data_IF_988713370615
#
_entry.id   IF_988713370615
#
_cell.length_a   1.000
_cell.length_b   1.000
_cell.length_c   1.000
_cell.angle_alpha   90.00
_cell.angle_beta   90.00
_cell.angle_gamma   90.00
#
_symmetry.space_group_name_H-M   'P 1'
#
loop_
_entity.id
_entity.type
_entity.pdbx_description
1 polymer ?
#
# COMPACT_ATOMS: atom_id res chain seq x y z
N UNK A 1 7.10 3.50 -10.00
CA UNK A 1 6.49 4.86 -9.98
C UNK A 1 5.26 5.15 -9.48
N UNK A 2 4.98 6.56 -8.79
CA UNK A 2 3.59 6.99 -8.49
C UNK A 2 2.47 6.51 -9.66
N UNK A 3 1.00 5.89 -9.00
CA UNK A 3 0.18 5.17 -9.81
C UNK A 3 0.47 3.66 -10.09
N UNK A 4 1.36 3.28 -9.99
CA UNK A 4 1.61 1.24 -9.83
C UNK A 4 1.20 0.52 -9.14
N UNK A 5 0.27 -0.48 -9.42
CA UNK A 5 0.22 -1.39 -8.96
C UNK A 5 0.36 -2.56 -8.63
N UNK A 6 0.31 -2.86 -7.30
CA UNK A 6 0.94 -4.04 -6.19
C UNK A 6 0.60 -4.84 -5.51
N UNK A 7 0.86 -5.72 -5.89
CA UNK A 7 -0.20 -7.11 -4.50
C UNK A 7 0.73 -6.49 -2.92
N UNK A 8 -0.44 -6.01 -2.29
CA UNK A 8 -0.66 -6.16 -0.98
C UNK A 8 -0.14 -6.65 0.06
N UNK A 9 1.04 -7.20 0.57
CA UNK A 9 0.81 -8.27 1.65
C UNK A 9 0.18 -7.22 3.17
N UNK A 10 -0.88 -7.47 3.09
CA UNK A 10 -1.72 -6.52 4.43
C UNK A 10 -1.27 -7.73 5.42
N UNK A 11 -1.01 -6.87 6.82
CA UNK A 11 -0.99 -6.95 8.13
C UNK A 11 -1.50 -8.27 8.58
N UNK A 12 -1.30 -9.08 8.98
CA UNK A 12 -1.85 -10.49 9.59
C UNK A 12 -3.11 -9.65 10.67
N UNK A 13 -2.38 -8.71 11.57
CA UNK A 13 -2.92 -8.24 12.40
C UNK A 13 -3.44 -6.55 12.63
N UNK A 14 -3.86 -6.84 11.28
CA UNK A 14 -4.70 -5.38 10.91
C UNK A 14 -5.68 -5.10 12.21
N UNK A 15 -5.99 -4.37 13.05
CA UNK A 15 -6.97 -4.01 13.94
C UNK A 15 -7.77 -3.24 13.30
N UNK A 16 -9.15 -2.83 13.96
CA UNK A 16 -10.28 -2.65 13.92
C UNK A 16 -10.59 -2.03 12.18
N UNK A 17 -11.00 -1.40 11.64
CA UNK A 17 -11.49 -0.81 10.79
C UNK A 17 -10.07 -1.00 9.13
N UNK A 18 -8.76 -1.44 9.57
CA UNK A 18 -7.63 -1.30 8.90
C UNK A 18 -8.05 -2.60 7.68
N UNK A 19 -7.94 -1.66 6.69
CA UNK A 19 -8.27 -3.21 5.22
C UNK A 19 -7.24 -4.41 6.22
N UNK A 20 -8.08 -5.55 5.17
CA UNK A 20 -7.37 -6.73 5.90
C UNK A 20 -6.91 -7.62 4.52
N UNK A 21 -6.23 -8.90 4.99
CA UNK A 21 -6.25 -10.30 3.71
C UNK A 21 -5.43 -9.70 2.63
N UNK A 22 -5.96 -10.12 0.85
CA UNK A 22 -4.61 -10.00 0.30
C UNK A 22 -5.71 -9.26 -0.93
N UNK A 23 -5.01 -8.27 -1.57
CA UNK A 23 -5.05 -6.98 -1.84
C UNK A 23 -4.65 -6.40 -2.98
N UNK A 24 -4.64 -5.08 -3.82
CA UNK A 24 -3.64 -4.59 -4.35
C UNK A 24 -3.76 -3.36 -3.84
N UNK A 25 -2.51 -2.50 -4.09
CA UNK A 25 -2.44 -1.21 -3.48
C UNK A 25 -1.61 -0.53 -4.73
N UNK A 26 -2.00 0.70 -4.46
CA UNK A 26 -1.47 1.70 -5.48
C UNK A 26 -0.66 2.50 -4.90
N UNK A 27 0.53 2.84 -5.58
CA UNK A 27 1.38 3.45 -5.07
C UNK A 27 1.23 5.41 -5.28
N UNK A 28 1.13 5.99 -4.08
CA UNK A 28 0.74 7.53 -4.23
C UNK A 28 1.83 8.32 -3.57
N UNK A 29 3.18 7.94 -3.25
CA UNK A 29 4.01 8.60 -2.91
C UNK A 29 4.46 9.21 -3.84
N UNK A 30 5.34 10.27 -3.90
CA UNK A 30 6.00 11.26 -4.68
C UNK A 30 6.95 10.61 -5.00
N UNK A 31 8.04 10.88 -6.38
CA UNK A 31 8.83 9.95 -6.62
C UNK A 31 10.20 10.90 -6.45
N UNK A 32 10.00 12.07 -5.99
CA UNK A 32 10.69 13.81 -5.23
C UNK A 32 11.27 12.22 -3.86
N UNK A 33 10.93 11.72 -3.07
CA UNK A 33 11.27 11.07 -1.53
C UNK A 33 11.27 9.64 -2.37
N UNK A 34 13.10 9.53 -1.96
CA UNK A 34 13.45 7.58 -2.39
C UNK A 34 14.40 7.64 -0.90
N UNK A 35 12.66 6.96 -0.76
CA UNK A 35 12.60 6.31 0.79
C UNK A 35 12.60 5.07 0.25
N UNK A 36 13.04 3.96 1.31
CA UNK A 36 12.84 2.53 1.40
C UNK A 36 11.93 1.88 1.64
N UNK A 37 10.63 2.39 2.15
CA UNK A 37 9.65 2.22 2.10
C UNK A 37 8.46 3.29 1.21
N UNK A 38 7.42 2.88 0.66
CA UNK A 38 6.54 3.33 0.11
C UNK A 38 5.22 3.87 0.65
N UNK A 39 4.58 4.61 0.58
CA UNK A 39 3.59 5.41 0.33
C UNK A 39 2.30 4.69 -0.18
N UNK A 40 1.38 4.21 0.08
CA UNK A 40 0.45 3.43 -0.72
C UNK A 40 -1.15 3.39 -0.17
N UNK A 41 -2.32 3.36 -1.35
CA UNK A 41 -3.51 3.11 -0.81
C UNK A 41 -4.02 1.91 -1.25
N UNK A 42 -4.52 0.94 -0.49
CA UNK A 42 -5.24 -0.17 -0.52
C UNK A 42 -6.47 0.15 -1.56
N UNK A 43 -6.73 -0.78 -2.51
CA UNK A 43 -7.26 -1.33 -3.06
C UNK A 43 -8.81 -2.25 -2.04
N UNK A 44 -10.17 -1.34 -2.70
CA UNK A 44 -11.44 -2.06 -2.02
C UNK A 44 -11.52 -3.64 -2.30
#
# INVERSE_FOLDING_TARGET
>A
MRGEIYRLRAPRDARGHAQHGRRYAVVVQSDQLPLSTWLVAPTS
#
